data_IF_616201783849
#
_entry.id   IF_616201783849
#
_cell.length_a   1.000
_cell.length_b   1.000
_cell.length_c   1.000
_cell.angle_alpha   90.00
_cell.angle_beta   90.00
_cell.angle_gamma   90.00
#
_symmetry.space_group_name_H-M   'P 1'
#
loop_
_entity.id
_entity.type
_entity.pdbx_description
1 polymer ?
#
# COMPACT_ATOMS: atom_id res chain seq x y z
N UNK A 1 0.77 -11.61 -0.14
CA UNK A 1 1.66 -11.03 1.25
C UNK A 1 2.45 -12.17 1.57
N UNK A 2 3.38 -12.11 2.09
CA UNK A 2 4.28 -13.04 2.86
C UNK A 2 4.84 -13.08 4.43
N UNK A 3 6.03 -14.07 4.56
CA UNK A 3 6.58 -13.52 6.06
C UNK A 3 7.47 -12.85 5.92
N UNK A 4 7.91 -12.16 6.81
CA UNK A 4 8.73 -10.59 6.72
C UNK A 4 10.22 -11.23 6.44
N UNK A 5 10.95 -12.48 6.72
CA UNK A 5 12.02 -12.85 6.32
C UNK A 5 11.97 -13.17 4.77
N UNK A 6 10.91 -13.90 4.30
CA UNK A 6 10.68 -13.53 2.50
C UNK A 6 10.47 -12.53 1.79
N UNK A 7 9.47 -11.45 2.29
CA UNK A 7 10.04 -10.24 2.00
C UNK A 7 10.97 -9.72 1.97
N UNK A 8 12.17 -9.70 2.86
CA UNK A 8 13.41 -9.12 3.03
C UNK A 8 14.24 -9.72 1.82
N UNK A 9 14.38 -11.03 1.72
CA UNK A 9 14.99 -11.72 0.79
C UNK A 9 14.51 -11.40 -0.45
N UNK A 10 13.69 -10.94 -1.27
CA UNK A 10 13.14 -10.83 -1.97
C UNK A 10 13.26 -9.31 -2.22
N UNK A 11 13.65 -8.53 -1.29
CA UNK A 11 13.41 -7.29 -1.36
C UNK A 11 15.40 -7.18 -1.62
N UNK A 12 15.70 -8.25 -1.05
CA UNK A 12 17.38 -7.94 -1.03
C UNK A 12 18.01 -8.45 -2.56
N UNK A 13 17.35 -9.64 -3.18
CA UNK A 13 17.66 -9.96 -4.40
C UNK A 13 17.35 -9.03 -5.41
N UNK A 14 16.17 -8.34 -5.31
CA UNK A 14 16.03 -7.20 -6.40
C UNK A 14 16.80 -5.98 -6.20
N UNK A 15 17.40 -5.51 -5.19
CA UNK A 15 18.32 -4.30 -4.85
C UNK A 15 19.51 -4.87 -5.30
N UNK A 16 19.69 -6.02 -5.17
CA UNK A 16 21.07 -6.65 -5.76
C UNK A 16 21.08 -6.72 -7.63
N UNK A 17 19.84 -7.01 -8.12
CA UNK A 17 20.06 -6.99 -9.45
C UNK A 17 19.67 -6.49 -10.47
N UNK A 18 18.60 -5.57 -10.15
CA UNK A 18 17.53 -4.68 -10.71
C UNK A 18 18.31 -3.73 -11.81
N UNK A 19 19.43 -3.77 -11.83
CA UNK A 19 20.15 -2.94 -13.11
C UNK A 19 20.64 -3.88 -14.19
N UNK A 20 21.03 -5.19 -14.13
CA UNK A 20 21.21 -6.27 -14.68
C UNK A 20 20.49 -6.67 -15.74
N UNK A 21 18.86 -6.49 -15.83
CA UNK A 21 17.85 -6.85 -16.44
C UNK A 21 17.74 -6.48 -17.33
N UNK A 22 18.15 -7.47 -19.02
CA UNK A 22 17.64 -6.84 -20.05
C UNK A 22 15.67 -6.39 -20.41
N UNK A 23 15.78 -5.47 -20.55
CA UNK A 23 14.27 -5.38 -21.29
C UNK A 23 13.86 -3.81 -20.11
N UNK A 24 12.45 -4.04 -20.00
CA UNK A 24 11.86 -3.14 -19.41
C UNK A 24 12.58 -2.72 -17.50
N UNK A 25 13.10 -1.58 -17.48
CA UNK A 25 13.69 -1.18 -16.29
C UNK A 25 13.27 -1.07 -15.04
N UNK A 26 13.51 -1.92 -14.06
CA UNK A 26 12.76 -2.09 -12.80
C UNK A 26 13.15 -0.51 -12.26
N UNK A 27 11.81 0.63 -11.94
CA UNK A 27 12.29 1.92 -11.50
C UNK A 27 12.10 1.57 -9.66
N UNK A 28 12.02 0.30 -8.97
CA UNK A 28 11.96 0.30 -7.72
C UNK A 28 10.99 -0.61 -7.12
N UNK A 29 10.77 -0.65 -6.00
CA UNK A 29 10.10 -2.09 -5.42
C UNK A 29 8.81 -1.26 -4.91
N UNK A 30 7.40 -1.65 -5.19
CA UNK A 30 6.04 -1.67 -4.72
C UNK A 30 5.58 -2.58 -3.89
N UNK A 31 5.68 -3.06 -2.56
CA UNK A 31 4.97 -3.44 -1.77
C UNK A 31 3.89 -2.80 -1.57
N UNK A 32 2.88 -4.76 -2.26
CA UNK A 32 0.89 -4.40 -1.89
C UNK A 32 1.14 -5.16 -0.63
N UNK A 33 1.16 -4.55 0.76
CA UNK A 33 1.07 -5.07 2.04
C UNK A 33 2.32 -5.06 2.66
N UNK A 34 2.30 -6.18 4.25
CA UNK A 34 1.24 -6.95 4.34
C UNK A 34 0.21 -6.46 5.07
N UNK A 35 0.45 -4.84 5.61
CA UNK A 35 -0.56 -4.44 6.84
C UNK A 35 -2.02 -3.83 6.13
N UNK A 36 -2.41 -4.93 5.73
CA UNK A 36 -4.17 -5.05 5.39
C UNK A 36 -5.11 -5.91 6.36
N UNK A 37 -6.43 -5.97 5.88
CA UNK A 37 -7.20 -6.53 6.86
C UNK A 37 -8.26 -7.87 5.82
N UNK A 38 -8.39 -8.18 6.88
CA UNK A 38 -9.38 -10.04 6.41
C UNK A 38 -10.49 -9.10 5.74
N UNK A 39 -11.38 -8.49 5.88
CA UNK A 39 -12.22 -7.88 4.73
C UNK A 39 -12.63 -7.99 3.33
N UNK A 40 -11.87 -7.50 2.71
CA UNK A 40 -11.07 -6.63 1.87
C UNK A 40 -9.98 -7.83 1.33
N UNK A 41 -9.52 -8.73 1.64
CA UNK A 41 -8.22 -8.98 1.90
C UNK A 41 -8.19 -9.55 -0.24
N UNK A 42 -9.18 -10.01 -0.36
CA UNK A 42 -9.00 -10.29 -2.06
C UNK A 42 -8.30 -11.91 -2.40
N UNK A 43 -6.85 -11.75 -2.66
CA UNK A 43 -5.82 -12.66 -3.35
C UNK A 43 -4.74 -12.84 -2.11
N UNK A 44 -4.63 -11.76 -1.23
CA UNK A 44 -3.83 -11.57 -0.25
C UNK A 44 -4.13 -12.98 0.68
N UNK A 45 -2.56 -13.13 1.30
CA UNK A 45 -2.63 -14.50 2.90
C UNK A 45 -3.05 -13.65 3.54
N UNK A 46 -3.87 -13.55 4.79
CA UNK A 46 -4.35 -13.28 5.79
C UNK A 46 -3.62 -13.30 6.99
N UNK A 47 -2.65 -14.70 6.83
CA UNK A 47 -1.91 -15.36 7.71
C UNK A 47 -0.62 -14.41 8.22
N UNK A 48 -0.40 -13.37 7.43
CA UNK A 48 0.88 -12.55 7.56
C UNK A 48 0.25 -10.85 7.59
N UNK A 49 -0.99 -10.80 7.92
CA UNK A 49 -1.61 -9.27 7.95
C UNK A 49 -1.05 -8.70 9.01
N UNK A 50 -0.65 -7.81 9.81
CA UNK A 50 -0.51 -7.21 11.12
C UNK A 50 -0.18 -5.49 10.57
N UNK A 51 -0.14 -4.82 11.78
CA UNK A 51 -0.30 -3.26 12.08
C UNK A 51 0.96 -2.92 11.38
N UNK A 52 1.12 -1.72 10.35
CA UNK A 52 2.30 -0.91 9.66
C UNK A 52 3.32 -0.80 10.90
N UNK A 53 4.54 -1.16 10.84
CA UNK A 53 5.71 -1.46 11.74
C UNK A 53 6.95 -0.65 10.85
N UNK A 54 7.70 0.58 11.48
CA UNK A 54 8.37 1.11 10.85
C UNK A 54 9.72 0.48 10.93
N UNK A 55 10.16 0.04 12.11
CA UNK A 55 11.18 -1.55 12.13
C UNK A 55 11.43 -2.29 11.09
N UNK A 56 10.40 -2.83 10.39
CA UNK A 56 10.37 -3.81 9.60
C UNK A 56 9.84 -3.33 8.32
N UNK A 57 9.59 -1.90 8.30
CA UNK A 57 10.09 -0.96 6.90
C UNK A 57 11.42 -0.84 6.65
N UNK A 58 11.80 -0.37 7.64
CA UNK A 58 13.22 0.24 7.67
C UNK A 58 14.18 -0.84 7.36
N UNK A 59 14.38 -2.32 7.52
CA UNK A 59 14.92 -3.88 6.91
C UNK A 59 14.41 -3.99 6.22
N UNK A 60 13.24 -3.60 5.34
CA UNK A 60 13.07 -4.10 4.17
C UNK A 60 14.18 -2.97 3.62
N UNK A 61 13.41 -1.70 3.43
CA UNK A 61 14.32 -0.44 3.02
C UNK A 61 15.78 -0.61 2.45
N UNK A 62 16.47 -1.20 3.55
CA UNK A 62 17.54 -1.62 3.76
C UNK A 62 18.15 -2.60 3.04
N UNK A 63 17.59 -3.38 3.19
CA UNK A 63 17.59 -5.10 2.40
C UNK A 63 17.63 -4.84 0.82
N UNK A 64 16.62 -3.65 0.42
CA UNK A 64 16.81 -3.54 -0.81
C UNK A 64 17.68 -2.31 -1.55
N UNK A 65 18.58 -1.69 -0.72
CA UNK A 65 19.70 -0.62 -1.41
C UNK A 65 18.52 0.71 -1.26
N UNK A 66 17.61 0.69 -0.59
CA UNK A 66 16.92 2.22 -0.55
C UNK A 66 16.30 1.96 -1.96
N UNK A 67 15.82 1.06 -2.88
CA UNK A 67 14.66 0.95 -4.01
C UNK A 67 13.31 0.69 -3.92
N UNK A 68 12.51 0.92 -2.09
CA UNK A 68 11.16 0.53 -2.07
C UNK A 68 10.92 2.36 -2.68
N UNK A 69 10.07 1.64 -3.58
CA UNK A 69 9.50 3.44 -4.01
C UNK A 69 7.98 3.40 -3.18
N UNK A 70 7.02 2.01 -3.05
CA UNK A 70 5.53 2.37 -3.20
C UNK A 70 5.35 1.36 -1.72
N UNK A 71 4.49 1.81 -0.96
CA UNK A 71 4.16 0.60 0.13
C UNK A 71 2.44 0.81 0.27
N UNK A 72 1.42 -0.20 -0.05
CA UNK A 72 0.02 -0.31 0.60
C UNK A 72 -0.11 -0.74 1.90
N UNK A 73 -0.89 -0.30 2.42
CA UNK A 73 -1.64 -0.49 3.83
C UNK A 73 -3.53 -0.79 3.97
N UNK A 74 -3.83 -1.08 5.03
CA UNK A 74 -5.42 -0.54 5.14
C UNK A 74 -5.09 0.23 5.77
N UNK A 75 -5.64 1.78 5.67
CA UNK A 75 -5.85 2.62 6.66
C UNK A 75 -6.59 2.73 8.27
N UNK A 76 -7.20 1.66 8.22
CA UNK A 76 -8.33 1.13 9.77
C UNK A 76 -6.69 0.72 10.44
N UNK A 77 -6.05 0.50 10.28
CA UNK A 77 -4.82 -0.40 10.74
C UNK A 77 -4.56 0.51 12.10
N UNK A 78 -3.34 0.21 13.55
CA UNK A 78 -3.40 0.64 14.22
C UNK A 78 -1.91 1.18 13.69
N UNK A 79 -1.37 2.79 14.11
CA UNK A 79 -0.12 3.20 13.74
C UNK A 79 -0.09 3.55 12.62
N UNK A 80 -1.24 3.41 11.68
CA UNK A 80 -1.03 4.32 10.18
C UNK A 80 -0.89 5.87 9.64
N UNK A 81 -0.95 6.93 11.05
CA UNK A 81 -0.82 8.11 11.18
C UNK A 81 0.83 8.22 10.97
N UNK A 82 1.54 7.99 11.77
CA UNK A 82 2.68 7.81 12.34
C UNK A 82 3.50 6.87 11.11
N UNK A 83 3.02 5.96 10.58
CA UNK A 83 3.82 5.05 9.53
C UNK A 83 3.75 6.17 8.42
N UNK A 84 2.79 6.82 8.07
CA UNK A 84 2.95 7.46 6.89
C UNK A 84 3.13 8.49 6.70
N UNK A 85 3.31 9.39 7.90
CA UNK A 85 3.82 10.57 7.75
C UNK A 85 5.59 10.37 7.90
N UNK A 86 5.96 9.42 8.73
CA UNK A 86 7.18 9.02 8.22
C UNK A 86 7.76 8.38 6.57
N UNK A 87 7.22 7.79 6.54
CA UNK A 87 7.39 6.55 5.17
C UNK A 87 7.23 7.94 4.21
N UNK A 88 6.83 8.55 4.27
CA UNK A 88 6.35 9.62 3.05
C UNK A 88 7.66 10.39 3.17
N UNK A 89 7.65 11.24 4.07
CA UNK A 89 8.73 12.19 4.40
C UNK A 89 10.55 11.67 4.01
N UNK A 90 10.55 10.22 4.16
CA UNK A 90 11.83 9.24 3.52
C UNK A 90 11.31 9.39 1.67
N UNK A 91 10.59 9.78 1.35
CA UNK A 91 10.28 9.86 -0.28
C UNK A 91 9.64 8.57 -0.82
N UNK A 92 8.85 7.75 0.12
CA UNK A 92 8.25 6.57 -0.08
C UNK A 92 6.60 6.60 -0.55
N UNK A 93 6.34 6.58 -1.53
CA UNK A 93 4.86 6.56 -1.58
C UNK A 93 3.67 5.48 -0.89
N UNK A 94 2.97 6.36 -0.28
CA UNK A 94 2.49 5.20 0.71
C UNK A 94 0.92 5.41 0.20
N UNK A 95 -0.13 4.54 -0.39
CA UNK A 95 -0.73 3.75 -0.73
C UNK A 95 -2.13 3.17 0.23
N UNK A 96 -3.33 3.24 -0.05
CA UNK A 96 -4.13 2.94 0.67
C UNK A 96 -5.24 1.72 -0.57
N UNK A 97 -5.20 0.77 -0.03
CA UNK A 97 -5.86 -0.91 -0.63
C UNK A 97 -6.52 -1.60 0.38
N UNK A 98 -6.76 -3.04 0.16
CA UNK A 98 -7.09 -4.07 0.53
C UNK A 98 -7.93 -3.63 2.17
N UNK A 99 -8.71 -2.80 2.25
CA UNK A 99 -8.85 -1.83 3.12
C UNK A 99 -11.02 -2.08 3.42
N UNK A 100 -11.36 -2.13 4.40
CA UNK A 100 -12.85 -2.00 5.17
C UNK A 100 -12.88 -0.49 5.82
N UNK A 101 -11.99 0.87 5.32
CA UNK A 101 -12.14 1.90 6.11
C UNK A 101 -12.96 2.91 5.67
N UNK A 102 -13.30 3.58 6.75
CA UNK A 102 -14.64 4.58 6.61
C UNK A 102 -13.95 5.51 5.49
N UNK A 103 -14.39 6.59 5.14
CA UNK A 103 -13.69 7.90 4.54
C UNK A 103 -13.02 8.69 5.63
N UNK A 104 -13.20 8.57 6.75
CA UNK A 104 -12.65 9.95 7.64
C UNK A 104 -11.41 8.46 7.90
N UNK A 105 -11.30 7.48 8.04
CA UNK A 105 -10.04 6.73 8.41
C UNK A 105 -8.98 6.68 7.48
N UNK A 106 -9.34 6.93 6.33
CA UNK A 106 -8.79 7.51 4.43
C UNK A 106 -8.25 8.24 4.96
N UNK A 107 -9.23 9.39 4.88
CA UNK A 107 -8.25 10.76 5.36
C UNK A 107 -7.59 11.25 6.06
N UNK A 108 -7.98 10.84 6.95
CA UNK A 108 -6.59 10.58 8.00
C UNK A 108 -5.32 9.71 7.45
N UNK A 109 -5.28 8.94 6.77
CA UNK A 109 -4.34 8.31 6.34
C UNK A 109 -3.33 9.59 5.05
N UNK A 110 -4.71 10.00 4.05
CA UNK A 110 -4.43 11.29 3.35
C UNK A 110 -3.59 12.40 4.07
N UNK A 111 -4.43 12.98 4.63
CA UNK A 111 -3.72 14.22 5.29
C UNK A 111 -2.33 13.83 5.94
N UNK A 112 -1.79 12.49 6.71
CA UNK A 112 -0.43 12.41 6.81
C UNK A 112 0.22 11.76 6.00
N UNK A 113 -0.26 11.85 4.79
CA UNK A 113 0.85 12.29 3.13
C UNK A 113 0.59 10.82 2.43
N UNK A 114 -0.45 9.64 2.74
CA UNK A 114 -0.63 8.89 1.43
C UNK A 114 -1.74 9.27 0.45
N UNK A 115 -0.91 9.12 -1.10
CA UNK A 115 -1.13 9.44 -2.10
C UNK A 115 -1.72 8.90 -3.22
N UNK A 116 -2.21 7.27 -2.70
CA UNK A 116 -2.72 6.46 -3.72
C UNK A 116 -3.79 5.74 -3.18
N UNK A 117 -4.78 5.50 -4.18
CA UNK A 117 -5.53 4.35 -4.03
C UNK A 117 -5.44 3.21 -5.14
N UNK A 118 -5.14 2.07 -3.90
CA UNK A 118 -4.81 1.21 -5.30
C UNK A 118 -6.20 0.44 -6.06
N UNK A 119 -5.84 -0.14 -6.90
CA UNK A 119 -7.01 -0.78 -7.93
C UNK A 119 -8.22 -0.18 -7.65
N UNK A 120 -8.86 0.82 -7.47
CA UNK A 120 -10.31 1.52 -7.44
C UNK A 120 -11.19 0.72 -7.63
N UNK A 121 -12.05 0.51 -6.42
CA UNK A 121 -13.06 -0.82 -6.23
C UNK A 121 -12.62 -1.71 -5.63
N UNK A 122 -11.15 -2.52 -6.02
CA UNK A 122 -10.93 -3.96 -6.18
C UNK A 122 -10.55 -3.79 -4.65
N UNK A 123 -10.95 -5.08 -3.70
CA UNK A 123 -10.78 -5.06 -2.66
C UNK A 123 -10.80 -3.86 -1.54
N UNK A 124 -11.97 -2.98 -1.81
CA UNK A 124 -12.41 -1.64 -0.98
C UNK A 124 -13.62 -1.85 -0.47
N UNK A 125 -13.94 -1.11 0.51
CA UNK A 125 -15.18 -0.88 1.06
C UNK A 125 -15.88 0.25 0.23
N UNK A 126 -16.75 -0.39 -0.09
CA UNK A 126 -17.72 0.00 -1.66
C UNK A 126 -18.42 1.42 -1.28
N UNK A 127 -19.17 2.25 -2.29
CA UNK A 127 -19.34 3.43 -2.03
C UNK A 127 -21.23 3.34 -1.68
N UNK A 128 -21.50 4.08 -0.05
CA UNK A 128 -23.00 4.06 -0.08
C UNK A 128 -23.34 5.87 0.68
N UNK A 129 -24.32 6.09 0.19
CA UNK A 129 -24.80 7.40 0.29
C UNK A 129 -24.58 7.87 1.91
N UNK A 130 -24.48 7.13 3.03
CA UNK A 130 -24.71 7.58 4.06
C UNK A 130 -23.13 7.33 4.75
N UNK A 131 -22.51 6.70 3.90
CA UNK A 131 -20.91 6.32 4.66
C UNK A 131 -20.15 6.09 3.59
N UNK A 132 -19.40 7.04 2.75
CA UNK A 132 -18.94 6.78 1.37
C UNK A 132 -17.89 5.59 1.19
N UNK A 133 -16.88 5.17 2.45
CA UNK A 133 -16.33 4.11 2.39
C UNK A 133 -14.85 4.81 1.26
N UNK A 134 -14.48 3.79 1.44
CA UNK A 134 -12.83 3.96 0.77
C UNK A 134 -13.02 4.34 -0.97
N UNK A 135 -14.35 3.98 -1.35
CA UNK A 135 -14.42 4.08 -3.13
C UNK A 135 -15.31 5.82 -3.00
N UNK A 136 -15.18 6.32 -1.93
CA UNK A 136 -15.97 7.56 -1.86
C UNK A 136 -14.90 8.41 -1.63
N UNK A 137 -13.43 7.60 -0.33
CA UNK A 137 -12.46 8.86 -0.25
C UNK A 137 -11.80 8.90 -1.41
N UNK A 138 -11.40 7.87 -1.99
CA UNK A 138 -11.19 8.37 -3.43
C UNK A 138 -11.51 8.98 -4.64
N UNK A 139 -12.73 8.67 -4.11
CA UNK A 139 -13.84 10.08 -5.56
C UNK A 139 -14.04 11.36 -4.79
N UNK A 140 -13.47 11.52 -3.54
CA UNK A 140 -13.67 13.14 -3.20
C UNK A 140 -12.62 13.67 -2.26
N UNK A 141 -11.92 13.09 -1.64
CA UNK A 141 -10.34 13.46 -1.59
C UNK A 141 -9.50 14.15 -2.46
N UNK A 142 -8.78 14.99 -2.12
CA UNK A 142 -7.76 15.98 -3.12
C UNK A 142 -6.64 15.15 -3.05
N UNK A 143 -5.72 15.96 -3.99
CA UNK A 143 -3.94 15.64 -4.22
C UNK A 143 -3.79 13.72 -3.98
N UNK A 144 -4.67 13.11 -4.41
CA UNK A 144 -4.42 12.01 -4.51
C UNK A 144 -4.59 11.23 -5.69
N UNK A 145 -3.78 10.02 -6.34
CA UNK A 145 -4.27 9.33 -7.42
C UNK A 145 -4.93 8.08 -7.14
N UNK A 146 -5.59 7.31 -8.13
CA UNK A 146 -6.38 6.46 -8.22
C UNK A 146 -6.49 5.61 -9.08
N UNK A 147 -5.55 4.04 -8.74
CA UNK A 147 -4.89 3.06 -9.82
C UNK A 147 -6.48 2.46 -10.52
N UNK A 148 -6.51 2.42 -11.87
CA UNK A 148 -7.78 1.35 -12.53
C UNK A 148 -7.28 0.69 -13.35
N UNK A 149 -7.78 -0.71 -13.24
CA UNK A 149 -7.26 -1.99 -13.84
C UNK A 149 -8.44 -1.46 -15.20
N UNK A 150 -7.97 -1.69 -16.22
CA UNK A 150 -8.81 -1.20 -17.37
C UNK A 150 -9.15 -2.03 -18.11
N UNK A 151 -9.32 -3.34 -17.80
CA UNK A 151 -9.81 -4.35 -18.73
C UNK A 151 -10.97 -4.97 -19.16
N UNK A 152 -11.62 -4.16 -18.20
CA UNK A 152 -13.07 -4.70 -18.75
C UNK A 152 -13.99 -5.45 -18.01
N UNK A 153 -13.25 -6.28 -16.98
CA UNK A 153 -13.61 -7.53 -15.78
C UNK A 153 -13.15 -6.74 -14.44
N UNK A 154 -12.45 -5.93 -14.11
CA UNK A 154 -12.03 -5.25 -12.71
C UNK A 154 -13.05 -3.90 -12.55
N UNK A 155 -13.42 -3.52 -13.38
CA UNK A 155 -14.10 -2.18 -13.57
C UNK A 155 -15.09 -1.91 -14.58
#
# INVERSE_FOLDING_TARGET
TSSKERLTDVARTIGQVYQEVPGAKIQGIYFEGPFFTEEHKGAQNPSYFGDPDLDTFHEWQEASGGIIKKIALAPERNGVKEFVETVTDEGVVVALGHSNATLEEADVAVEAGASVFVHAYNGMRGLNHREPGMVGALLTLQHVFSELICDGHHV
#
